data_IF_491116925714
#
_entry.id   IF_491116925714
#
_cell.length_a   1.000
_cell.length_b   1.000
_cell.length_c   1.000
_cell.angle_alpha   90.00
_cell.angle_beta   90.00
_cell.angle_gamma   90.00
#
_symmetry.space_group_name_H-M   'P 1'
#
loop_
_entity.id
_entity.type
_entity.pdbx_description
1 polymer ?
#
# COMPACT_ATOMS: atom_id res chain seq x y z
N UNK A 1 -7.26 17.86 8.35
CA UNK A 1 -6.61 18.26 9.49
C UNK A 1 -6.89 17.43 10.46
N UNK A 2 -6.43 16.18 9.97
CA UNK A 2 -5.50 15.69 10.98
C UNK A 2 -6.87 14.97 12.22
N UNK A 3 -6.60 13.72 12.20
CA UNK A 3 -6.72 12.81 13.06
C UNK A 3 -5.51 12.10 13.60
N UNK A 4 -4.75 13.23 13.90
CA UNK A 4 -3.19 13.04 14.37
C UNK A 4 -3.62 11.88 15.71
N UNK A 5 -3.25 10.70 15.14
CA UNK A 5 -3.08 9.78 15.98
C UNK A 5 -1.91 10.49 17.28
N UNK A 6 -2.60 10.49 18.65
CA UNK A 6 -1.84 10.94 19.73
C UNK A 6 -1.28 9.94 20.54
N UNK A 7 0.22 9.81 18.99
CA UNK A 7 1.26 8.82 20.16
C UNK A 7 1.49 9.81 21.56
N UNK A 8 1.25 8.35 22.45
CA UNK A 8 1.78 8.72 23.87
C UNK A 8 3.27 9.13 23.99
N UNK A 9 3.70 10.23 24.77
CA UNK A 9 4.69 10.29 25.32
C UNK A 9 5.61 9.36 25.53
N UNK A 10 5.10 8.44 26.49
CA UNK A 10 5.21 6.66 26.88
C UNK A 10 5.62 5.67 25.61
N UNK A 11 4.77 5.67 24.59
CA UNK A 11 4.87 5.28 23.54
C UNK A 11 6.25 5.44 22.79
N UNK A 12 6.34 6.40 22.43
CA UNK A 12 7.50 7.31 21.75
C UNK A 12 8.47 7.30 22.17
N UNK A 13 9.19 7.43 23.43
CA UNK A 13 10.19 7.69 24.33
C UNK A 13 10.34 5.79 24.62
N UNK A 14 9.51 4.80 24.69
CA UNK A 14 9.84 3.30 24.61
C UNK A 14 10.46 3.11 23.15
N UNK A 15 9.78 3.28 22.50
CA UNK A 15 10.10 2.84 20.59
C UNK A 15 11.55 3.31 20.84
N UNK A 16 12.01 4.86 21.15
CA UNK A 16 13.34 5.50 21.13
C UNK A 16 14.26 4.78 21.74
N UNK A 17 13.83 4.22 23.01
CA UNK A 17 15.01 3.51 23.86
C UNK A 17 15.12 2.20 23.22
N UNK A 18 14.17 1.31 22.56
CA UNK A 18 14.62 0.07 21.94
C UNK A 18 15.86 0.32 21.04
N UNK A 19 15.36 1.67 20.07
CA UNK A 19 16.32 1.65 19.01
C UNK A 19 17.70 2.21 19.51
N UNK A 20 18.02 2.35 20.65
CA UNK A 20 19.22 2.65 20.97
C UNK A 20 19.69 1.11 21.43
N UNK A 21 19.28 0.64 21.60
CA UNK A 21 19.59 -0.73 22.12
C UNK A 21 19.86 -1.53 20.76
N UNK A 22 19.16 -1.47 19.65
CA UNK A 22 19.64 -2.08 18.67
C UNK A 22 18.26 -3.20 18.48
N UNK A 23 17.41 -2.67 19.33
CA UNK A 23 15.99 -3.54 19.10
C UNK A 23 14.88 -3.07 18.70
N UNK A 24 14.00 -3.81 18.16
CA UNK A 24 12.55 -3.39 17.34
C UNK A 24 11.61 -3.98 18.68
N UNK A 25 10.14 -3.35 18.63
CA UNK A 25 8.91 -3.59 19.17
C UNK A 25 8.59 -4.75 18.99
N UNK A 26 8.54 -5.59 18.02
CA UNK A 26 8.66 -7.01 17.59
C UNK A 26 9.78 -7.80 17.78
N UNK A 27 10.78 -7.65 18.24
CA UNK A 27 12.29 -8.13 18.02
C UNK A 27 12.72 -8.82 16.73
N UNK A 28 12.19 -7.83 15.47
CA UNK A 28 13.31 -7.85 14.20
C UNK A 28 14.13 -7.77 14.50
N UNK A 29 15.46 -7.89 13.40
CA UNK A 29 16.28 -6.73 13.53
C UNK A 29 15.89 -5.49 12.36
N UNK A 30 16.76 -4.62 12.46
CA UNK A 30 16.60 -3.25 11.85
C UNK A 30 16.80 -3.53 10.27
N UNK A 31 16.93 -4.35 9.42
CA UNK A 31 17.26 -4.91 7.96
C UNK A 31 16.29 -6.19 7.58
N UNK A 32 15.85 -6.34 8.79
CA UNK A 32 14.50 -8.32 8.58
C UNK A 32 13.45 -6.88 7.85
N UNK A 33 12.59 -7.74 7.42
CA UNK A 33 11.26 -7.35 6.83
C UNK A 33 10.27 -8.00 8.15
N UNK A 34 8.96 -7.65 7.93
CA UNK A 34 7.83 -7.79 8.62
C UNK A 34 7.83 -9.43 7.28
N UNK A 35 6.94 -10.56 7.95
CA UNK A 35 6.86 -11.66 7.46
C UNK A 35 5.73 -10.92 6.17
N UNK A 36 6.21 -11.87 5.26
CA UNK A 36 5.35 -11.72 3.37
C UNK A 36 4.59 -12.78 3.50
N UNK A 37 3.87 -12.75 2.68
CA UNK A 37 2.74 -14.12 2.27
C UNK A 37 2.08 -13.43 1.18
N UNK A 38 2.28 -13.98 -0.13
CA UNK A 38 1.48 -13.80 -1.45
C UNK A 38 0.54 -14.87 -1.77
N UNK A 39 -0.80 -14.22 -2.06
CA UNK A 39 -1.74 -15.15 -2.67
C UNK A 39 -2.25 -14.91 -3.82
N UNK A 40 -1.61 -15.65 -4.99
CA UNK A 40 -2.28 -15.18 -6.35
C UNK A 40 -3.61 -15.49 -6.89
N UNK A 41 -4.24 -15.32 -7.68
CA UNK A 41 -5.70 -15.23 -8.75
C UNK A 41 -6.60 -15.55 -7.69
N UNK A 42 -6.69 -14.95 -6.79
CA UNK A 42 -7.92 -15.13 -5.77
C UNK A 42 -9.12 -13.94 -6.25
N UNK A 43 -9.11 -13.21 -7.07
CA UNK A 43 -10.24 -11.88 -7.76
C UNK A 43 -10.49 -13.13 -9.26
N UNK A 44 -11.37 -14.09 -9.09
CA UNK A 44 -11.48 -14.75 -10.55
C UNK A 44 -11.60 -13.96 -12.01
N UNK A 45 -12.46 -12.48 -11.10
CA UNK A 45 -12.75 -11.61 -12.86
C UNK A 45 -11.68 -11.38 -13.31
N UNK A 46 -10.43 -10.82 -12.37
CA UNK A 46 -9.77 -10.60 -13.35
C UNK A 46 -8.84 -11.47 -13.51
N UNK A 47 -8.15 -10.22 -14.46
CA UNK A 47 -6.91 -11.35 -15.36
C UNK A 47 -5.75 -11.41 -14.72
N UNK A 48 -5.47 -11.26 -13.93
CA UNK A 48 -4.41 -11.28 -12.94
C UNK A 48 -4.33 -10.62 -11.40
N UNK A 49 -4.55 -11.42 -9.89
CA UNK A 49 -4.97 -10.78 -8.79
C UNK A 49 -3.18 -11.21 -7.67
N UNK A 50 -3.38 -10.59 -7.10
CA UNK A 50 -2.95 -10.73 -5.88
C UNK A 50 -3.16 -10.08 -4.77
N UNK A 51 -2.86 -10.94 -3.42
CA UNK A 51 -3.20 -10.17 -2.09
C UNK A 51 -1.94 -10.47 -1.51
N UNK A 52 -1.32 -9.41 -0.78
CA UNK A 52 0.01 -9.54 -0.17
C UNK A 52 0.05 -9.27 0.83
N UNK A 53 0.46 -10.04 2.22
CA UNK A 53 0.53 -9.60 3.58
C UNK A 53 1.98 -9.06 4.18
N UNK A 54 1.78 -8.25 4.25
CA UNK A 54 3.52 -7.70 5.00
C UNK A 54 2.79 -7.82 6.35
N UNK A 55 3.43 -8.58 7.45
CA UNK A 55 2.88 -8.63 8.79
C UNK A 55 1.09 -7.98 8.64
N UNK A 56 0.51 -6.90 9.54
CA UNK A 56 -0.53 -6.60 9.38
C UNK A 56 -1.03 -6.02 8.52
N UNK A 57 -0.20 -5.77 7.33
CA UNK A 57 -0.42 -4.42 6.19
C UNK A 57 -0.84 -5.69 5.04
N UNK A 58 -2.13 -5.56 4.74
CA UNK A 58 -2.50 -6.32 3.62
C UNK A 58 -2.90 -5.06 2.31
N UNK A 59 -2.66 -5.90 0.87
CA UNK A 59 -3.04 -4.85 -0.14
C UNK A 59 -3.46 -6.30 -1.17
N UNK A 60 -4.50 -5.83 -2.08
CA UNK A 60 -5.28 -6.64 -3.20
C UNK A 60 -5.20 -6.10 -4.12
N UNK A 61 -4.82 -6.50 -4.75
CA UNK A 61 -4.27 -6.18 -6.35
C UNK A 61 -4.97 -6.92 -7.39
N UNK A 62 -6.00 -6.51 -8.58
CA UNK A 62 -6.50 -7.25 -9.53
C UNK A 62 -5.71 -6.37 -10.97
N UNK A 63 -5.44 -6.82 -12.15
CA UNK A 63 -5.23 -6.42 -13.11
C UNK A 63 -6.41 -6.76 -13.98
N UNK A 64 -6.74 -5.64 -14.76
CA UNK A 64 -7.86 -5.32 -15.70
C UNK A 64 -6.65 -5.50 -17.78
N UNK A 65 -7.39 -5.78 -18.57
CA UNK A 65 -7.56 -5.72 -19.88
C UNK A 65 -8.06 -5.31 -20.97
N UNK A 66 -8.31 -4.39 -21.45
CA UNK A 66 -8.91 -3.79 -22.49
C UNK A 66 -8.45 -3.30 -23.70
N UNK A 67 -9.11 -3.71 -24.72
CA UNK A 67 -8.98 -2.86 -25.42
C UNK A 67 -9.11 -1.10 -25.86
N UNK A 68 -8.20 -0.39 -26.57
CA UNK A 68 -8.50 0.94 -26.90
C UNK A 68 -7.30 1.46 -27.34
N UNK A 69 -7.88 2.70 -27.85
CA UNK A 69 -7.04 3.27 -28.62
C UNK A 69 -5.74 4.00 -28.01
N UNK A 70 -3.91 3.92 -28.58
CA UNK A 70 -3.40 4.68 -28.17
C UNK A 70 -3.69 5.73 -27.84
N UNK A 71 -2.15 6.90 -27.18
CA UNK A 71 -2.18 8.05 -27.09
C UNK A 71 -1.91 8.55 -28.84
N UNK A 72 -2.14 9.65 -29.17
CA UNK A 72 -1.90 10.48 -30.42
C UNK A 72 -0.06 10.27 -30.65
N UNK A 73 0.50 10.66 -29.09
CA UNK A 73 1.79 10.99 -29.45
C UNK A 73 2.85 9.87 -29.30
N UNK A 74 1.80 8.43 -29.25
CA UNK A 74 2.53 7.26 -28.86
C UNK A 74 1.47 5.94 -29.46
N UNK A 75 1.52 5.78 -30.42
CA UNK A 75 0.57 5.19 -31.20
C UNK A 75 0.76 2.90 -31.18
N UNK A 76 2.16 3.74 -30.82
CA UNK A 76 2.72 2.04 -31.25
C UNK A 76 3.17 1.67 -29.53
N UNK A 77 2.69 1.79 -28.72
CA UNK A 77 2.66 1.47 -26.99
C UNK A 77 1.14 1.05 -26.59
N UNK A 78 1.32 0.58 -25.90
CA UNK A 78 0.08 0.37 -24.74
C UNK A 78 0.04 0.99 -23.34
N UNK A 79 -1.11 1.06 -22.78
CA UNK A 79 -1.25 2.14 -21.96
C UNK A 79 -1.53 1.01 -20.69
N UNK A 80 -0.55 1.70 -19.46
CA UNK A 80 -0.99 1.49 -18.33
C UNK A 80 -1.22 2.02 -17.50
N UNK A 81 -2.40 2.11 -16.90
CA UNK A 81 -2.82 3.11 -16.14
C UNK A 81 -3.04 2.33 -14.15
N UNK A 82 -2.24 2.72 -13.38
CA UNK A 82 -2.12 2.07 -11.90
C UNK A 82 -3.03 3.53 -11.07
N UNK A 83 -4.29 2.71 -10.35
CA UNK A 83 -4.62 3.34 -9.52
C UNK A 83 -4.49 2.92 -8.16
N UNK A 84 -4.44 3.67 -6.58
CA UNK A 84 -4.90 2.93 -5.66
C UNK A 84 -5.99 3.52 -4.82
N UNK A 85 -6.46 2.74 -3.87
CA UNK A 85 -7.62 3.18 -2.91
C UNK A 85 -7.46 2.82 -1.62
N UNK A 86 -7.51 3.85 -0.56
CA UNK A 86 -7.30 3.28 0.88
C UNK A 86 -8.86 3.23 1.42
N UNK A 87 -9.31 2.20 1.53
CA UNK A 87 -10.67 2.20 1.42
C UNK A 87 -10.85 2.31 3.02
N UNK A 88 -11.87 2.79 3.39
CA UNK A 88 -12.37 2.71 4.94
C UNK A 88 -12.20 2.19 5.88
N UNK A 89 -12.47 0.26 5.44
CA UNK A 89 -12.03 -0.77 6.20
C UNK A 89 -10.49 -0.85 6.57
N UNK A 90 -9.72 0.06 5.61
CA UNK A 90 -8.40 -0.34 6.06
C UNK A 90 -7.74 0.45 7.37
N UNK A 91 -8.19 1.69 7.46
CA UNK A 91 -8.15 2.36 8.54
C UNK A 91 -9.33 3.26 8.88
N UNK A 92 -9.73 3.95 10.10
CA UNK A 92 -10.05 4.70 10.97
C UNK A 92 -10.48 5.86 10.27
N UNK A 93 -8.82 6.26 9.69
CA UNK A 93 -8.68 7.55 9.23
C UNK A 93 -8.86 7.34 7.66
N UNK A 94 -9.29 6.73 7.01
CA UNK A 94 -9.62 6.61 5.72
C UNK A 94 -10.82 6.69 5.50
N UNK A 95 -11.34 7.92 4.67
CA UNK A 95 -12.57 8.35 4.87
C UNK A 95 -13.20 7.96 3.10
N UNK A 96 -14.48 7.50 2.69
CA UNK A 96 -14.69 7.16 1.13
C UNK A 96 -14.62 8.66 0.60
N UNK A 97 -14.68 8.46 -0.69
CA UNK A 97 -14.05 9.24 -1.90
C UNK A 97 -13.40 9.11 -2.89
N UNK A 98 -12.93 10.48 -4.01
CA UNK A 98 -11.96 10.16 -4.84
C UNK A 98 -10.55 9.96 -3.79
N UNK A 99 -9.42 9.20 -4.62
CA UNK A 99 -8.14 8.96 -3.92
C UNK A 99 -7.98 10.45 -3.46
N UNK A 100 -7.36 10.29 -2.20
CA UNK A 100 -6.76 11.39 -1.67
C UNK A 100 -5.19 11.30 -1.65
N UNK A 101 -4.23 12.61 -0.97
CA UNK A 101 -3.00 12.63 -1.74
C UNK A 101 -2.17 11.16 -1.66
N UNK A 102 -2.16 10.43 -0.52
CA UNK A 102 -1.59 9.22 -0.03
C UNK A 102 -1.68 8.32 -1.17
N UNK A 103 -3.27 8.21 -1.46
CA UNK A 103 -3.63 7.45 -2.67
C UNK A 103 -2.98 7.52 -4.16
N UNK A 104 -2.84 8.59 -4.08
CA UNK A 104 -2.65 9.15 -5.54
C UNK A 104 -1.04 9.25 -5.36
N UNK A 105 -0.11 9.19 -4.56
CA UNK A 105 1.17 9.45 -4.36
C UNK A 105 1.62 7.89 -4.79
N UNK A 106 0.82 6.88 -3.99
CA UNK A 106 1.15 5.86 -3.55
C UNK A 106 0.80 4.50 -5.00
N UNK A 107 -0.22 5.28 -6.01
CA UNK A 107 -0.41 4.55 -7.12
C UNK A 107 0.89 5.27 -8.35
N UNK A 108 1.30 6.53 -8.38
CA UNK A 108 2.21 7.12 -9.10
C UNK A 108 3.84 6.76 -8.45
N UNK A 109 3.85 6.30 -7.85
CA UNK A 109 5.26 5.86 -7.28
C UNK A 109 5.22 4.44 -7.85
N UNK A 110 4.49 3.70 -7.49
CA UNK A 110 4.31 2.26 -8.16
C UNK A 110 4.15 2.21 -9.77
N UNK A 111 3.46 3.24 -10.22
CA UNK A 111 3.18 3.25 -11.35
C UNK A 111 4.99 3.59 -12.35
N UNK A 112 5.68 4.83 -12.07
CA UNK A 112 7.11 5.00 -12.62
C UNK A 112 8.34 3.47 -12.46
#
# INVERSE_FOLDING_TARGET
>A
MSNDVILSTIKRDYIYRLAEQNKRVDGRDFNEYRKISIETNLIRKAEGSARVKLGNTQVLVGVKLEVGEPYPDSPDKGVLTTSAELIPLASPDFEAGPPDKDAIELARVVDR
#
